data_IF_297885434754
#
_entry.id   IF_297885434754
#
_cell.length_a   1.000
_cell.length_b   1.000
_cell.length_c   1.000
_cell.angle_alpha   90.00
_cell.angle_beta   90.00
_cell.angle_gamma   90.00
#
_symmetry.space_group_name_H-M   'P 1'
#
loop_
_entity.id
_entity.type
_entity.pdbx_description
1 polymer ?
#
# COMPACT_ATOMS: atom_id res chain seq x y z
N UNK A 1 -8.39 5.87 79.46
CA UNK A 1 -9.69 6.22 78.30
C UNK A 1 -8.28 6.57 78.00
N UNK A 2 -8.53 6.28 76.49
CA UNK A 2 -7.31 6.15 75.21
C UNK A 2 -6.65 7.72 75.00
N UNK A 3 -6.13 8.24 74.09
CA UNK A 3 -5.18 7.67 73.15
C UNK A 3 -3.78 8.41 72.79
N UNK A 4 -2.91 7.43 72.96
CA UNK A 4 -2.05 7.51 71.70
C UNK A 4 -1.82 8.97 70.57
N UNK A 5 -1.23 9.27 70.17
CA UNK A 5 0.37 9.50 69.47
C UNK A 5 0.23 10.49 67.93
N UNK A 6 0.59 11.29 68.05
CA UNK A 6 1.68 11.28 67.12
C UNK A 6 1.30 11.49 65.45
N UNK A 7 2.24 12.70 65.26
CA UNK A 7 2.77 12.95 63.63
C UNK A 7 1.43 13.33 62.76
N UNK A 8 2.04 14.70 62.04
CA UNK A 8 2.04 15.38 61.37
C UNK A 8 3.24 14.81 59.76
N UNK A 9 3.04 14.91 58.96
CA UNK A 9 2.62 15.81 57.97
C UNK A 9 2.12 15.31 56.22
N UNK A 10 1.88 16.82 55.88
CA UNK A 10 1.74 17.31 54.68
C UNK A 10 1.21 15.79 53.39
N UNK A 11 0.54 17.11 51.94
CA UNK A 11 1.35 18.47 51.29
C UNK A 11 -0.08 18.62 50.76
N UNK A 12 0.18 20.10 50.48
CA UNK A 12 0.19 20.74 49.13
C UNK A 12 -1.04 20.55 47.84
N UNK A 13 -1.54 21.19 47.15
CA UNK A 13 -1.22 23.14 46.98
C UNK A 13 -2.25 23.36 45.84
N UNK A 14 -2.80 24.60 45.78
CA UNK A 14 -2.27 26.01 45.36
C UNK A 14 -2.21 25.60 44.31
N UNK A 15 -3.20 26.62 43.35
CA UNK A 15 -3.08 27.47 42.41
C UNK A 15 -3.62 26.87 41.06
N UNK A 16 -4.96 27.60 40.52
CA UNK A 16 -5.38 27.67 39.63
C UNK A 16 -4.65 29.03 38.35
N UNK A 17 -4.98 29.28 37.39
CA UNK A 17 -4.79 28.46 35.78
C UNK A 17 -4.34 28.98 34.96
N UNK A 18 -4.13 28.42 33.82
CA UNK A 18 -3.13 29.16 32.77
C UNK A 18 -3.62 28.16 30.92
N UNK A 19 -3.90 29.50 30.72
CA UNK A 19 -4.73 29.10 29.04
C UNK A 19 -3.73 27.86 27.79
N UNK A 20 -4.67 26.66 28.04
CA UNK A 20 -4.32 25.66 26.70
C UNK A 20 -4.41 26.40 25.29
N UNK A 21 -3.84 27.19 24.96
CA UNK A 21 -4.21 27.70 23.55
C UNK A 21 -4.53 26.28 22.77
N UNK A 22 -5.66 26.07 21.43
CA UNK A 22 -5.52 25.10 21.01
C UNK A 22 -4.71 25.47 19.69
N UNK A 23 -3.53 24.78 19.59
CA UNK A 23 -2.90 24.45 18.40
C UNK A 23 -2.61 22.95 18.26
N UNK A 24 -3.42 22.15 17.25
CA UNK A 24 -3.55 20.84 16.91
C UNK A 24 -2.26 21.39 15.87
N UNK A 25 -1.05 20.65 15.92
CA UNK A 25 -0.29 20.25 14.73
C UNK A 25 0.48 19.20 14.97
N UNK A 26 0.22 18.06 15.09
CA UNK A 26 0.99 17.14 14.52
C UNK A 26 0.74 16.91 13.42
N UNK A 27 1.63 17.34 12.36
CA UNK A 27 2.91 17.46 11.40
C UNK A 27 3.42 16.18 11.06
N UNK A 28 2.42 15.51 11.28
CA UNK A 28 2.43 13.83 10.20
C UNK A 28 3.50 14.06 9.10
N UNK A 29 4.70 14.23 8.82
CA UNK A 29 5.00 13.95 7.44
C UNK A 29 4.51 13.36 6.55
N UNK A 30 3.83 13.85 5.82
CA UNK A 30 3.33 13.37 4.41
C UNK A 30 3.89 12.67 4.05
N UNK A 31 4.38 10.72 4.54
CA UNK A 31 5.18 10.11 3.46
C UNK A 31 4.74 10.06 2.15
N UNK A 32 4.96 10.25 1.01
CA UNK A 32 3.47 10.30 0.19
C UNK A 32 3.87 9.44 -0.73
N UNK A 33 2.56 9.31 -0.45
CA UNK A 33 1.82 7.87 -0.75
C UNK A 33 1.91 7.45 -2.24
N UNK A 34 2.41 6.28 -2.78
CA UNK A 34 2.50 5.37 -3.76
C UNK A 34 0.87 4.94 -4.05
N UNK A 35 0.10 5.36 -5.18
CA UNK A 35 -0.74 5.52 -5.90
C UNK A 35 -1.06 4.37 -7.05
N UNK A 36 -1.02 3.31 -7.03
CA UNK A 36 -1.23 2.42 -8.09
C UNK A 36 -2.53 2.44 -9.12
N UNK A 37 -3.27 3.75 -8.93
CA UNK A 37 -4.18 4.27 -9.97
C UNK A 37 -3.95 5.25 -10.70
N UNK A 38 -2.46 6.02 -9.93
CA UNK A 38 -2.00 7.28 -10.87
C UNK A 38 -1.08 6.61 -11.93
N UNK A 39 0.00 5.31 -11.70
CA UNK A 39 1.03 5.16 -12.29
C UNK A 39 1.13 3.66 -13.11
N UNK A 40 0.18 2.66 -12.79
CA UNK A 40 0.47 1.19 -13.56
C UNK A 40 1.21 1.07 -13.38
N UNK A 41 2.73 1.27 -13.18
CA UNK A 41 3.84 1.44 -13.72
C UNK A 41 4.40 -0.45 -13.46
N UNK A 42 4.17 -1.21 -12.15
CA UNK A 42 3.75 -2.91 -12.78
C UNK A 42 3.30 -3.42 -13.25
N UNK A 43 2.33 -3.11 -13.90
CA UNK A 43 1.87 -3.66 -14.90
C UNK A 43 1.37 -3.49 -15.87
N UNK A 44 2.96 -2.53 -16.65
CA UNK A 44 3.29 -2.29 -17.63
C UNK A 44 4.78 -2.27 -17.96
N UNK A 45 5.82 -3.32 -17.00
CA UNK A 45 7.21 -3.30 -16.48
C UNK A 45 7.42 -4.35 -17.64
N UNK A 46 7.20 -5.52 -17.74
CA UNK A 46 7.43 -6.50 -18.33
C UNK A 46 6.31 -7.91 -18.76
N UNK A 47 6.82 -8.58 -19.95
CA UNK A 47 5.85 -9.70 -20.49
C UNK A 47 6.12 -11.20 -19.23
N UNK A 48 7.57 -10.86 -18.49
CA UNK A 48 7.66 -11.69 -17.91
C UNK A 48 7.29 -11.80 -16.55
N UNK A 49 6.55 -10.57 -16.30
CA UNK A 49 5.46 -10.28 -14.94
C UNK A 49 4.07 -10.08 -15.12
N UNK A 50 3.39 -10.56 -14.07
CA UNK A 50 3.54 -11.29 -12.92
C UNK A 50 3.17 -12.55 -13.30
N UNK A 51 4.28 -13.64 -13.30
CA UNK A 51 4.34 -15.17 -13.19
C UNK A 51 3.45 -15.93 -11.73
N UNK A 52 2.77 -16.73 -12.62
CA UNK A 52 1.96 -17.45 -11.39
C UNK A 52 3.08 -18.49 -10.93
N UNK A 53 2.89 -18.49 -9.73
CA UNK A 53 4.43 -19.13 -8.67
C UNK A 53 3.74 -19.67 -7.51
N UNK A 54 2.62 -18.76 -6.87
CA UNK A 54 2.62 -19.25 -5.40
C UNK A 54 1.08 -19.22 -5.13
N UNK A 55 0.08 -19.35 -6.40
CA UNK A 55 -0.74 -19.50 -6.68
C UNK A 55 -1.62 -20.95 -6.43
N UNK A 56 -2.55 -21.27 -6.04
CA UNK A 56 -3.58 -22.20 -6.18
C UNK A 56 -4.35 -22.62 -7.46
N UNK A 57 -4.69 -23.40 -8.24
CA UNK A 57 -5.24 -23.48 -9.39
C UNK A 57 -6.62 -23.20 -9.24
N UNK A 58 -7.84 -23.12 -7.92
CA UNK A 58 -8.84 -22.66 -7.88
C UNK A 58 -8.93 -21.00 -7.89
N UNK A 59 -7.39 -20.78 -7.58
CA UNK A 59 -7.88 -19.46 -7.44
C UNK A 59 -7.54 -18.78 -8.98
N UNK A 60 -6.49 -19.20 -9.84
CA UNK A 60 -6.57 -18.87 -11.16
C UNK A 60 -7.45 -19.74 -12.21
N UNK A 61 -8.42 -20.41 -11.64
CA UNK A 61 -9.38 -20.68 -12.53
C UNK A 61 -10.42 -19.75 -12.22
N UNK A 62 -10.55 -19.01 -11.74
CA UNK A 62 -11.10 -17.79 -11.08
C UNK A 62 -10.99 -16.57 -12.06
N UNK A 63 -9.66 -16.59 -13.05
CA UNK A 63 -9.44 -15.46 -13.52
C UNK A 63 -9.52 -15.52 -14.98
N UNK A 64 -10.45 -14.73 -16.18
CA UNK A 64 -10.97 -15.09 -16.76
C UNK A 64 -9.79 -15.23 -18.17
N UNK A 65 -10.13 -16.58 -19.27
CA UNK A 65 -9.08 -17.19 -19.64
C UNK A 65 -8.40 -15.82 -20.79
N UNK A 66 -9.51 -14.61 -21.36
CA UNK A 66 -8.45 -13.97 -21.63
C UNK A 66 -7.70 -12.64 -21.20
N UNK A 67 -7.23 -12.81 -19.60
CA UNK A 67 -6.36 -12.37 -19.23
C UNK A 67 -4.99 -13.22 -18.61
N UNK A 68 -5.33 -14.60 -18.99
CA UNK A 68 -4.37 -15.84 -18.52
C UNK A 68 -3.60 -16.01 -20.07
N UNK A 69 -2.52 -16.38 -19.82
CA UNK A 69 -1.23 -16.37 -20.99
C UNK A 69 -1.55 -17.68 -21.25
N UNK A 70 -1.18 -17.88 -22.72
CA UNK A 70 -1.86 -19.28 -23.46
C UNK A 70 -0.74 -20.22 -22.82
N UNK A 71 0.06 -20.14 -22.14
CA UNK A 71 1.28 -20.92 -21.47
C UNK A 71 0.99 -21.48 -20.15
N UNK A 72 -0.53 -20.74 -19.83
CA UNK A 72 -0.86 -20.57 -18.46
C UNK A 72 0.39 -20.31 -17.34
N UNK A 73 1.71 -19.57 -17.84
CA UNK A 73 2.46 -19.17 -16.62
C UNK A 73 2.56 -17.88 -16.26
N UNK A 74 1.20 -17.26 -16.37
CA UNK A 74 1.16 -15.79 -15.79
C UNK A 74 -0.39 -15.12 -15.99
N UNK A 75 -0.78 -13.49 -15.95
CA UNK A 75 -1.37 -13.02 -16.95
C UNK A 75 -0.66 -12.95 -18.46
N UNK A 76 -1.48 -12.53 -19.10
CA UNK A 76 -1.54 -12.31 -20.58
C UNK A 76 -1.11 -11.16 -20.66
N UNK A 77 0.42 -10.78 -21.05
CA UNK A 77 0.92 -9.52 -22.11
C UNK A 77 0.37 -9.02 -22.83
N UNK A 78 -0.08 -7.65 -23.82
CA UNK A 78 0.65 -7.32 -24.90
C UNK A 78 2.17 -6.44 -24.82
N UNK A 79 3.04 -6.82 -25.42
CA UNK A 79 4.08 -6.65 -25.06
C UNK A 79 4.39 -6.72 -23.68
N UNK A 80 4.90 -5.49 -23.01
CA UNK A 80 5.16 -5.35 -21.67
C UNK A 80 4.04 -4.84 -20.71
N UNK A 81 3.34 -4.75 -21.23
CA UNK A 81 1.69 -4.48 -20.90
C UNK A 81 0.74 -5.47 -20.49
N UNK A 82 0.41 -5.41 -19.27
CA UNK A 82 -0.74 -6.66 -18.77
C UNK A 82 -2.32 -6.20 -19.85
N UNK A 83 -3.15 -7.46 -19.90
CA UNK A 83 -4.18 -6.91 -20.92
C UNK A 83 -5.21 -6.37 -20.00
N UNK A 84 -4.92 -6.76 -18.52
CA UNK A 84 -5.97 -6.44 -17.62
C UNK A 84 -5.87 -4.71 -17.45
N UNK A 85 -4.95 -4.25 -17.40
CA UNK A 85 -4.53 -2.92 -17.65
C UNK A 85 -5.15 -2.16 -18.06
N UNK A 86 -6.29 -1.18 -17.65
CA UNK A 86 -6.88 -0.18 -18.28
C UNK A 86 -6.21 1.29 -18.25
N UNK A 87 -6.73 2.57 -18.91
CA UNK A 87 -6.24 3.74 -18.93
C UNK A 87 -4.48 3.99 -19.08
N UNK A 88 -4.24 4.68 -18.69
CA UNK A 88 -2.68 5.19 -19.44
C UNK A 88 -1.63 4.89 -18.07
N UNK A 89 -0.45 4.73 -18.22
CA UNK A 89 0.56 4.81 -17.38
C UNK A 89 1.35 6.08 -16.96
N UNK A 90 1.10 6.11 -15.83
CA UNK A 90 1.65 7.54 -15.29
C UNK A 90 0.80 8.73 -15.52
N UNK A 91 -0.55 8.36 -15.78
CA UNK A 91 -1.80 9.52 -15.42
C UNK A 91 -2.68 8.63 -15.13
N UNK A 92 -3.35 7.78 -15.46
CA UNK A 92 -4.47 7.31 -14.28
C UNK A 92 -5.02 5.97 -15.16
N UNK A 93 -5.02 4.94 -14.45
CA UNK A 93 -5.05 3.75 -14.85
C UNK A 93 -6.02 2.81 -13.39
N UNK A 94 -6.38 1.39 -14.64
CA UNK A 94 -7.17 0.70 -13.27
C UNK A 94 -6.66 -0.88 -13.89
N UNK A 95 -6.98 -1.56 -12.60
CA UNK A 95 -7.06 -3.04 -13.17
C UNK A 95 -8.73 -3.49 -13.69
N UNK A 96 -8.10 -4.07 -14.94
CA UNK A 96 -10.20 -4.57 -15.03
C UNK A 96 -10.34 -5.55 -14.34
N UNK A 97 -9.60 -6.47 -13.51
CA UNK A 97 -9.79 -7.73 -12.55
C UNK A 97 -9.31 -7.48 -11.24
N UNK A 98 -9.12 -6.07 -10.56
CA UNK A 98 -9.14 -5.82 -9.22
C UNK A 98 -9.39 -6.61 -7.95
N UNK A 99 -10.36 -6.93 -8.68
CA UNK A 99 -11.22 -8.37 -6.95
C UNK A 99 -10.59 -9.61 -7.26
N UNK A 100 -10.04 -10.18 -8.33
CA UNK A 100 -9.83 -11.65 -8.90
C UNK A 100 -8.08 -11.54 -9.17
N UNK A 101 -7.62 -10.23 -8.54
CA UNK A 101 -6.13 -10.41 -8.68
C UNK A 101 -5.75 -11.55 -8.31
N UNK A 102 -4.60 -12.15 -9.02
CA UNK A 102 -3.67 -13.39 -8.87
C UNK A 102 -3.17 -13.03 -7.31
N UNK A 103 -2.37 -13.77 -6.75
CA UNK A 103 -1.83 -13.19 -5.07
C UNK A 103 -0.10 -12.67 -5.59
N UNK A 104 0.47 -12.92 -6.63
CA UNK A 104 1.54 -12.57 -7.33
C UNK A 104 1.07 -10.62 -7.37
N UNK A 105 0.01 -10.42 -7.85
CA UNK A 105 -0.19 -9.39 -7.99
C UNK A 105 -0.70 -8.37 -7.14
N UNK A 106 -0.74 -9.06 -5.53
CA UNK A 106 -1.34 -8.35 -4.87
C UNK A 106 0.09 -8.33 -3.45
N UNK A 107 1.23 -9.41 -3.96
CA UNK A 107 2.14 -9.24 -2.89
C UNK A 107 2.96 -8.12 -3.63
N UNK A 108 3.10 -7.88 -4.77
CA UNK A 108 3.74 -6.65 -5.17
C UNK A 108 3.17 -5.23 -4.27
N UNK A 109 3.77 -4.68 -3.48
CA UNK A 109 3.36 -3.72 -2.43
C UNK A 109 3.34 -2.31 -2.93
N UNK A 110 2.53 -1.00 -2.97
CA UNK A 110 2.93 0.44 -4.09
C UNK A 110 4.31 0.55 -2.25
N UNK A 111 5.61 0.85 -3.41
CA UNK A 111 6.83 1.25 -2.26
C UNK A 111 7.88 0.77 -2.35
N UNK A 112 7.45 -0.60 -2.67
CA UNK A 112 8.03 -1.67 -2.18
C UNK A 112 9.39 -2.04 -3.56
N UNK A 113 10.48 -2.87 -3.32
CA UNK A 113 11.75 -2.48 -4.16
C UNK A 113 10.94 -2.60 -5.70
N UNK A 114 10.49 -3.73 -5.66
CA UNK A 114 9.92 -4.07 -7.39
C UNK A 114 8.70 -2.85 -7.45
N UNK A 115 8.01 -2.27 -6.37
CA UNK A 115 7.24 -1.38 -7.40
C UNK A 115 8.21 -0.18 -7.50
N UNK A 116 9.18 0.30 -7.07
CA UNK A 116 10.26 1.42 -7.36
C UNK A 116 11.09 0.83 -8.50
N UNK A 117 11.40 -0.29 -8.69
CA UNK A 117 12.20 -0.73 -10.03
C UNK A 117 11.57 -0.11 -11.52
N UNK A 118 10.02 -0.84 -11.05
CA UNK A 118 9.22 -0.68 -12.43
C UNK A 118 8.99 0.67 -12.78
N UNK A 119 8.78 1.49 -11.76
CA UNK A 119 8.49 3.04 -11.59
C UNK A 119 9.83 3.92 -12.44
N UNK A 120 10.91 3.36 -11.63
CA UNK A 120 12.55 4.08 -12.99
C UNK A 120 12.39 3.44 -13.67
N UNK A 121 11.88 2.28 -14.54
CA UNK A 121 11.74 2.27 -16.12
C UNK A 121 10.89 3.22 -16.73
N UNK A 122 9.89 3.42 -15.83
CA UNK A 122 8.75 4.29 -17.00
C UNK A 122 9.34 5.99 -16.70
N UNK A 123 10.64 6.13 -16.03
CA UNK A 123 10.84 7.72 -15.31
C UNK A 123 10.04 8.38 -14.32
N UNK A 124 9.01 7.66 -13.58
CA UNK A 124 7.79 7.63 -12.36
C UNK A 124 8.88 8.09 -10.99
N UNK A 125 8.49 9.47 -10.76
CA UNK A 125 8.98 9.63 -9.20
C UNK A 125 9.13 8.47 -8.12
N UNK A 126 10.38 7.99 -7.89
CA UNK A 126 10.54 6.30 -6.62
C UNK A 126 10.39 7.14 -5.14
N UNK A 127 10.45 8.64 -5.14
CA UNK A 127 10.26 9.61 -3.81
C UNK A 127 11.36 9.38 -2.79
#
# INVERSE_FOLDING_TARGET
>A
MPQDADRNPAAQGLFNPVAAASLSSSQRGTVPAFDCQSCGACCSYSAEWPRFSTEDDAHLDRIPDKYVATDLSGMRCEGPRCSALCGEVGKATACGIYELRPDVCRACMPGDEDCLMARRAHGLPVL
#
